data_IF_717549805919
#
_entry.id   IF_717549805919
#
_cell.length_a   1.000
_cell.length_b   1.000
_cell.length_c   1.000
_cell.angle_alpha   90.00
_cell.angle_beta   90.00
_cell.angle_gamma   90.00
#
_symmetry.space_group_name_H-M   'P 1'
#
loop_
_entity.id
_entity.type
_entity.pdbx_description
1 polymer ?
#
# COMPACT_ATOMS: atom_id res chain seq x y z
N UNK A 1 16.88 -20.02 13.75
CA UNK A 1 15.31 -20.31 12.98
C UNK A 1 14.39 -20.57 14.20
N UNK A 2 14.55 -21.38 15.78
CA UNK A 2 13.87 -21.77 16.85
C UNK A 2 12.63 -20.57 17.46
N UNK A 3 12.97 -19.11 17.50
CA UNK A 3 12.25 -18.29 18.17
C UNK A 3 11.07 -17.78 17.91
N UNK A 4 11.26 -17.20 16.53
CA UNK A 4 9.43 -17.07 16.04
C UNK A 4 8.88 -18.33 16.28
N UNK A 5 9.30 -19.49 15.87
CA UNK A 5 8.86 -20.72 16.35
C UNK A 5 8.36 -21.23 17.72
N UNK A 6 8.92 -20.65 18.57
CA UNK A 6 9.03 -21.00 19.82
C UNK A 6 7.87 -19.68 20.45
N UNK A 7 7.60 -18.34 19.92
CA UNK A 7 6.35 -17.46 19.71
C UNK A 7 5.08 -18.18 19.51
N UNK A 8 5.17 -18.58 18.20
CA UNK A 8 3.97 -19.49 17.57
C UNK A 8 3.65 -20.62 18.13
N UNK A 9 4.35 -21.32 18.77
CA UNK A 9 4.17 -22.44 20.02
C UNK A 9 3.38 -22.48 20.60
N UNK A 10 3.87 -21.07 21.84
CA UNK A 10 3.02 -20.66 22.99
C UNK A 10 1.76 -19.97 23.05
N UNK A 11 1.74 -18.93 21.72
CA UNK A 11 0.19 -18.33 21.27
C UNK A 11 -0.32 -19.75 20.93
N UNK A 12 -0.34 -20.92 20.38
CA UNK A 12 -1.06 -22.19 19.90
C UNK A 12 -1.54 -22.69 20.76
N UNK A 13 -1.05 -23.47 21.68
CA UNK A 13 -1.75 -24.04 22.84
C UNK A 13 -0.68 -24.31 24.51
N UNK A 14 -1.31 -23.35 25.30
CA UNK A 14 -0.71 -23.20 26.58
C UNK A 14 -0.31 -24.36 27.40
N UNK A 15 -1.03 -25.29 26.92
CA UNK A 15 -1.70 -26.85 27.76
C UNK A 15 -0.68 -27.81 27.66
N UNK A 16 -0.33 -28.07 26.07
CA UNK A 16 -0.05 -29.10 25.47
C UNK A 16 1.67 -29.24 25.52
N UNK A 17 2.50 -29.66 27.09
CA UNK A 17 3.96 -29.76 26.74
C UNK A 17 3.66 -31.33 26.61
N UNK A 18 5.08 -32.42 25.54
CA UNK A 18 5.18 -33.30 25.27
C UNK A 18 4.28 -33.43 24.12
N UNK A 19 4.38 -33.90 22.96
CA UNK A 19 5.49 -34.88 22.64
C UNK A 19 5.76 -35.14 21.07
N UNK A 20 6.72 -34.51 20.51
CA UNK A 20 6.89 -35.05 18.96
C UNK A 20 8.17 -34.54 18.68
N UNK A 21 8.85 -36.08 18.75
CA UNK A 21 10.46 -35.30 17.91
C UNK A 21 10.18 -36.79 16.75
N UNK A 22 10.44 -36.23 15.39
CA UNK A 22 10.64 -37.03 14.35
C UNK A 22 9.71 -36.08 12.99
N UNK A 23 8.80 -35.51 12.93
CA UNK A 23 8.41 -34.42 12.39
C UNK A 23 9.37 -34.09 11.18
N UNK A 24 9.30 -34.02 9.65
CA UNK A 24 9.70 -32.82 8.74
C UNK A 24 8.68 -32.01 9.02
N UNK A 25 9.16 -30.80 9.40
CA UNK A 25 8.04 -29.52 9.57
C UNK A 25 7.00 -29.10 8.70
N UNK A 26 6.26 -29.69 8.83
CA UNK A 26 4.81 -28.94 8.39
C UNK A 26 4.41 -28.36 9.55
N UNK A 27 4.85 -26.59 9.32
CA UNK A 27 4.46 -26.36 10.48
C UNK A 27 3.02 -25.31 9.97
N UNK A 28 1.87 -26.42 11.11
CA UNK A 28 0.78 -25.39 10.65
C UNK A 28 0.04 -25.70 11.66
N UNK A 29 -0.21 -24.40 12.20
CA UNK A 29 -1.51 -24.52 13.59
C UNK A 29 -2.95 -24.93 13.22
N UNK A 30 -3.91 -25.63 13.84
CA UNK A 30 -5.09 -25.49 14.12
C UNK A 30 -6.05 -25.42 15.28
N UNK A 31 -6.85 -24.33 15.01
CA UNK A 31 -7.59 -24.10 16.34
C UNK A 31 -8.12 -25.05 16.38
N UNK A 32 -9.28 -24.93 18.00
CA UNK A 32 -10.26 -26.18 18.65
C UNK A 32 -11.07 -26.11 17.38
N UNK A 33 -11.44 -25.48 16.51
CA UNK A 33 -12.19 -25.35 15.16
C UNK A 33 -11.97 -26.13 14.27
N UNK A 34 -10.46 -26.26 13.64
CA UNK A 34 -10.33 -27.22 12.49
C UNK A 34 -9.75 -25.63 12.01
N UNK A 35 -9.64 -24.89 12.23
CA UNK A 35 -8.49 -23.80 11.40
C UNK A 35 -7.57 -23.53 11.66
N UNK A 36 -6.92 -22.64 10.28
CA UNK A 36 -5.46 -22.41 10.60
C UNK A 36 -5.38 -21.06 10.57
N UNK A 37 -4.59 -21.03 11.80
CA UNK A 37 -3.69 -19.46 12.17
C UNK A 37 -2.56 -18.56 11.23
N UNK A 38 -2.53 -17.37 10.59
CA UNK A 38 -1.37 -17.17 9.97
C UNK A 38 -0.38 -16.28 10.47
N UNK A 39 0.76 -17.09 11.16
CA UNK A 39 2.07 -16.85 11.32
C UNK A 39 2.90 -17.46 10.78
N UNK A 40 2.74 -18.36 9.94
CA UNK A 40 3.49 -19.31 9.08
C UNK A 40 3.77 -18.96 7.58
N UNK A 41 4.59 -18.14 7.56
CA UNK A 41 5.72 -17.97 6.44
C UNK A 41 5.49 -16.67 5.52
N UNK A 42 6.54 -15.66 5.51
CA UNK A 42 6.58 -14.79 4.24
C UNK A 42 6.27 -16.02 3.01
N UNK A 43 5.13 -15.55 2.32
CA UNK A 43 5.18 -16.32 0.93
C UNK A 43 3.56 -17.31 0.61
N UNK A 44 2.84 -17.34 1.90
CA UNK A 44 1.62 -17.77 1.50
C UNK A 44 0.73 -17.12 2.80
N UNK A 45 0.55 -15.73 2.83
CA UNK A 45 0.32 -14.63 3.28
C UNK A 45 -1.55 -14.88 2.68
N UNK A 46 -3.11 -14.66 2.86
CA UNK A 46 -4.10 -15.05 1.91
C UNK A 46 -4.01 -13.70 1.66
N UNK A 47 -4.30 -13.77 0.54
CA UNK A 47 -4.21 -12.51 -0.98
C UNK A 47 -5.53 -11.75 -0.05
N UNK A 48 -4.80 -10.22 -0.25
CA UNK A 48 -5.51 -9.40 0.53
C UNK A 48 -6.89 -9.03 0.72
N UNK A 49 -7.65 -8.49 1.80
CA UNK A 49 -8.63 -8.24 1.78
C UNK A 49 -9.65 -7.11 0.92
N UNK A 50 -8.67 -6.21 0.04
CA UNK A 50 -9.22 -5.40 -0.88
C UNK A 50 -8.36 -6.30 -2.13
N UNK A 51 -9.02 -6.10 -2.95
CA UNK A 51 -8.78 -6.84 -4.50
C UNK A 51 -7.70 -5.98 -4.98
N UNK A 52 -6.84 -6.86 -5.15
CA UNK A 52 -5.40 -6.58 -6.37
C UNK A 52 -5.80 -6.19 -6.90
N UNK A 53 -5.59 -4.28 -7.34
CA UNK A 53 -5.93 -3.67 -8.92
C UNK A 53 -6.55 -4.32 -9.86
N UNK A 54 -8.09 -5.04 -9.59
CA UNK A 54 -8.50 -5.48 -10.88
C UNK A 54 -9.44 -4.41 -11.59
N UNK A 55 -8.99 -4.07 -12.20
CA UNK A 55 -9.53 -2.45 -12.72
C UNK A 55 -11.07 -2.70 -13.83
N UNK A 56 -11.30 -4.00 -13.76
CA UNK A 56 -12.54 -4.43 -14.36
C UNK A 56 -13.41 -4.58 -13.25
N UNK A 57 -13.45 -4.88 -12.07
CA UNK A 57 -14.44 -5.33 -10.97
C UNK A 57 -14.06 -4.31 -9.45
N UNK A 58 -15.31 -3.51 -9.44
CA UNK A 58 -15.28 -2.91 -8.12
C UNK A 58 -16.16 -3.77 -7.01
N UNK A 59 -15.01 -4.61 -6.50
CA UNK A 59 -14.85 -5.97 -5.73
C UNK A 59 -14.84 -5.42 -4.17
N UNK A 60 -16.24 -4.61 -4.02
CA UNK A 60 -16.41 -4.25 -2.34
C UNK A 60 -15.96 -5.39 -1.55
N UNK A 61 -15.90 -5.40 -0.59
CA UNK A 61 -15.69 -6.33 0.70
C UNK A 61 -16.98 -6.59 0.85
N UNK A 62 -17.85 -7.60 0.47
CA UNK A 62 -18.97 -7.84 0.42
C UNK A 62 -19.03 -9.27 1.37
N UNK A 63 -20.10 -9.21 2.41
CA UNK A 63 -20.57 -10.65 3.46
C UNK A 63 -20.89 -11.23 2.50
N UNK A 64 -20.70 -13.15 2.57
CA UNK A 64 -21.30 -13.96 2.03
C UNK A 64 -22.49 -14.16 3.15
N UNK A 65 -23.74 -13.60 2.26
CA UNK A 65 -25.18 -14.34 2.47
C UNK A 65 -26.07 -13.27 2.20
N UNK A 66 -25.86 -11.96 2.05
CA UNK A 66 -26.57 -11.30 1.48
C UNK A 66 -27.18 -10.89 0.27
N UNK A 67 -28.27 -11.13 -0.11
CA UNK A 67 -29.00 -11.54 -1.15
C UNK A 67 -29.38 -9.96 -2.17
N UNK A 68 -28.47 -9.81 -3.22
CA UNK A 68 -28.19 -8.62 -3.79
C UNK A 68 -29.85 -7.99 -3.77
N UNK A 69 -29.81 -6.63 -3.42
CA UNK A 69 -31.05 -5.83 -4.12
C UNK A 69 -30.49 -5.19 -5.55
N UNK A 70 -31.05 -5.59 -6.25
CA UNK A 70 -31.57 -5.09 -7.53
C UNK A 70 -30.22 -4.88 -8.34
N UNK A 71 -29.28 -4.48 -8.11
CA UNK A 71 -27.91 -4.02 -9.37
C UNK A 71 -27.57 -5.21 -9.26
N UNK A 72 -27.61 -6.09 -11.11
CA UNK A 72 -26.60 -6.50 -11.36
C UNK A 72 -25.51 -6.58 -11.49
N UNK A 73 -24.45 -6.38 -10.69
CA UNK A 73 -22.90 -6.41 -10.84
C UNK A 73 -22.65 -8.14 -10.85
N UNK A 74 -22.04 -8.63 -11.22
CA UNK A 74 -21.50 -10.13 -11.68
C UNK A 74 -21.07 -10.31 -10.60
N UNK A 75 -20.67 -12.08 -10.45
CA UNK A 75 -20.60 -12.53 -9.39
C UNK A 75 -19.41 -12.45 -8.13
N UNK A 76 -19.45 -11.39 -7.31
CA UNK A 76 -18.38 -10.59 -6.82
C UNK A 76 -18.48 -11.87 -5.16
N UNK A 77 -17.50 -12.85 -5.09
CA UNK A 77 -17.12 -13.91 -4.46
C UNK A 77 -17.40 -12.92 -3.28
N UNK A 78 -18.12 -12.84 -1.81
CA UNK A 78 -17.95 -12.10 -0.86
C UNK A 78 -16.44 -12.54 0.30
N UNK A 79 -15.70 -11.83 0.73
CA UNK A 79 -14.69 -11.48 1.32
C UNK A 79 -14.81 -11.41 2.76
N UNK A 80 -14.44 -12.43 3.34
CA UNK A 80 -14.54 -12.29 4.81
C UNK A 80 -13.45 -12.21 5.13
N UNK A 81 -12.96 -11.66 6.09
CA UNK A 81 -12.19 -11.53 7.01
C UNK A 81 -12.12 -12.67 7.78
N UNK A 82 -11.01 -13.41 8.21
CA UNK A 82 -10.87 -14.69 9.51
C UNK A 82 -10.19 -13.82 10.57
N UNK A 83 -10.61 -14.20 12.18
CA UNK A 83 -10.20 -14.04 13.16
C UNK A 83 -8.39 -14.94 12.99
N UNK A 84 -7.61 -13.96 13.95
CA UNK A 84 -6.26 -14.98 13.71
C UNK A 84 -5.54 -14.49 12.29
N UNK A 85 -5.89 -13.92 10.74
CA UNK A 85 -5.44 -14.07 9.84
C UNK A 85 -5.09 -12.34 9.80
N UNK A 86 -3.46 -12.56 9.20
CA UNK A 86 -3.50 -11.04 8.49
C UNK A 86 -3.46 -11.40 7.59
N UNK A 87 -4.02 -10.41 6.85
CA UNK A 87 -4.06 -10.09 5.12
C UNK A 87 -3.23 -9.23 4.61
N UNK A 88 -2.53 -9.50 3.66
CA UNK A 88 -1.47 -8.33 3.00
C UNK A 88 -1.61 -8.39 1.79
N UNK A 89 -1.67 -7.06 1.20
CA UNK A 89 -1.53 -6.01 -0.22
C UNK A 89 -0.45 -6.25 -0.36
N UNK A 90 0.10 -7.54 -1.00
CA UNK A 90 1.37 -7.02 -1.76
C UNK A 90 1.33 -6.32 -2.84
N UNK A 91 2.52 -5.84 -3.33
CA UNK A 91 2.97 -4.82 -4.73
C UNK A 91 1.71 -4.17 -5.48
N UNK A 92 0.79 -3.18 -4.65
CA UNK A 92 -0.33 -2.28 -4.63
C UNK A 92 -0.45 -1.33 -3.62
N UNK A 93 -0.66 -0.18 -3.80
CA UNK A 93 -1.92 0.39 -2.98
C UNK A 93 -3.17 -0.09 -3.37
N UNK A 94 -3.97 -0.17 -2.93
CA UNK A 94 -5.44 -0.84 -3.01
C UNK A 94 -6.11 0.41 -3.70
N UNK A 95 -7.42 0.00 -4.22
CA UNK A 95 -8.42 0.93 -4.89
C UNK A 95 -9.36 0.95 -4.14
N UNK A 96 -9.33 1.74 -3.22
CA UNK A 96 -10.67 2.10 -2.03
C UNK A 96 -11.60 2.83 -2.79
N UNK A 97 -12.64 2.03 -3.80
CA UNK A 97 -13.33 3.17 -4.20
C UNK A 97 -14.80 2.74 -3.78
N UNK A 98 -14.86 1.90 -2.76
CA UNK A 98 -16.09 2.02 -2.34
C UNK A 98 -16.84 3.03 -1.36
N UNK A 99 -18.09 2.79 -0.82
CA UNK A 99 -18.46 4.19 -0.42
C UNK A 99 -17.60 3.32 1.45
N UNK A 100 -17.31 4.12 2.35
CA UNK A 100 -17.56 4.32 3.87
C UNK A 100 -17.97 3.11 4.21
N UNK A 101 -19.52 3.00 4.45
CA UNK A 101 -20.52 2.04 4.82
C UNK A 101 -19.91 1.04 4.05
N UNK A 102 -20.06 0.37 2.48
CA UNK A 102 -19.64 -0.89 2.26
C UNK A 102 -18.38 -1.09 2.74
N UNK A 103 -17.34 -0.48 3.11
CA UNK A 103 -15.89 -1.30 3.57
C UNK A 103 -16.64 -1.14 5.02
N UNK A 104 -17.00 -0.53 5.99
CA UNK A 104 -17.48 -1.15 7.09
C UNK A 104 -18.33 -2.19 6.89
N UNK A 105 -19.26 -1.90 6.32
CA UNK A 105 -19.68 -3.56 6.16
C UNK A 105 -19.05 -4.47 6.26
N UNK A 106 -18.10 -4.22 4.93
CA UNK A 106 -17.69 -6.22 4.87
C UNK A 106 -16.42 -6.21 6.17
N UNK A 107 -16.06 -4.92 6.67
CA UNK A 107 -15.11 -5.27 8.22
C UNK A 107 -15.67 -5.59 9.34
N UNK A 108 -17.36 -4.74 9.37
CA UNK A 108 -17.44 -5.19 10.59
C UNK A 108 -18.32 -6.72 10.67
N UNK A 109 -18.74 -7.27 10.01
CA UNK A 109 -19.08 -8.21 9.75
C UNK A 109 -18.27 -9.40 9.62
N UNK A 110 -17.24 -9.14 9.76
CA UNK A 110 -16.19 -10.58 10.14
C UNK A 110 -16.28 -10.74 11.54
N UNK A 111 -15.89 -9.88 12.35
CA UNK A 111 -15.42 -10.42 13.70
C UNK A 111 -15.98 -9.67 15.21
N UNK A 112 -16.02 -10.51 15.48
CA UNK A 112 -16.38 -9.34 17.40
C UNK A 112 -14.92 -9.12 18.35
N UNK A 113 -14.37 -8.05 17.70
CA UNK A 113 -13.04 -7.49 18.02
C UNK A 113 -12.73 -6.42 17.20
N UNK A 114 -12.99 -6.31 16.22
CA UNK A 114 -12.85 -5.12 15.75
C UNK A 114 -11.68 -5.72 14.14
N UNK A 115 -11.11 -4.46 12.90
CA UNK A 115 -10.12 -4.67 12.60
C UNK A 115 -9.04 -3.46 12.43
N UNK A 116 -7.70 -3.98 12.70
CA UNK A 116 -6.46 -3.53 12.77
C UNK A 116 -6.02 -3.45 11.37
N UNK A 117 -5.66 -2.37 11.18
CA UNK A 117 -5.47 -1.78 9.57
C UNK A 117 -3.84 -0.90 9.73
N UNK A 118 -2.78 -1.89 8.83
CA UNK A 118 -1.26 -1.38 8.85
C UNK A 118 -1.28 -0.94 7.52
N UNK A 119 -0.99 0.87 7.83
CA UNK A 119 -0.77 1.13 6.54
C UNK A 119 0.36 2.14 6.10
N UNK A 120 1.34 1.32 5.22
CA UNK A 120 2.72 2.09 4.86
C UNK A 120 2.24 2.77 3.91
N UNK A 121 3.10 4.24 4.27
CA UNK A 121 3.41 5.26 3.57
C UNK A 121 4.43 5.77 3.20
N UNK A 122 4.25 6.68 2.13
CA UNK A 122 5.80 7.42 1.70
C UNK A 122 5.53 8.77 1.81
N UNK A 123 6.63 9.87 1.65
CA UNK A 123 6.61 11.29 1.64
C UNK A 123 6.16 11.16 -0.16
N UNK A 124 5.36 11.79 -0.74
CA UNK A 124 5.13 11.76 -2.03
C UNK A 124 6.52 12.36 -3.08
N UNK A 125 6.86 13.27 -2.49
CA UNK A 125 8.09 13.84 -2.87
C UNK A 125 9.17 12.42 -3.40
N UNK A 126 9.78 12.35 -2.41
CA UNK A 126 10.56 10.71 -2.06
C UNK A 126 9.96 10.04 -2.55
N UNK A 127 8.71 9.22 -2.87
CA UNK A 127 8.71 8.59 -3.37
C UNK A 127 8.49 8.57 -5.66
N UNK A 128 8.41 10.04 -5.82
CA UNK A 128 7.92 10.21 -7.22
C UNK A 128 9.49 9.84 -7.44
N UNK A 129 10.59 10.67 -6.71
CA UNK A 129 12.03 10.70 -7.44
C UNK A 129 12.76 9.00 -6.91
N UNK A 130 12.18 8.42 -6.05
CA UNK A 130 12.68 7.35 -6.31
C UNK A 130 12.33 6.40 -7.43
N UNK A 131 10.45 6.70 -7.59
CA UNK A 131 10.72 6.29 -9.33
C UNK A 131 11.50 6.21 -10.57
N UNK A 132 11.70 7.56 -10.62
CA UNK A 132 12.17 8.24 -11.58
C UNK A 132 13.70 7.15 -11.60
N UNK A 133 14.55 7.56 -10.38
CA UNK A 133 15.89 7.34 -10.39
C UNK A 133 15.66 5.78 -10.68
N UNK A 134 15.06 4.68 -10.17
CA UNK A 134 14.56 3.50 -10.31
C UNK A 134 14.45 3.18 -12.28
N UNK A 135 13.50 3.79 -12.61
CA UNK A 135 13.20 3.35 -13.96
C UNK A 135 14.08 4.10 -15.24
N UNK A 136 14.75 5.19 -14.64
CA UNK A 136 15.91 5.64 -15.69
C UNK A 136 17.24 4.78 -15.60
N UNK A 137 17.61 3.69 -14.72
CA UNK A 137 18.57 3.53 -14.79
C UNK A 137 19.25 2.44 -16.35
N UNK A 138 19.97 1.86 -16.36
CA UNK A 138 20.57 1.10 -18.03
C UNK A 138 21.55 0.12 -17.50
N UNK A 139 20.92 -0.83 -17.69
CA UNK A 139 19.70 -1.57 -17.50
C UNK A 139 18.02 -1.18 -16.55
N UNK A 140 17.11 -0.56 -17.59
CA UNK A 140 16.03 -0.64 -16.42
C UNK A 140 15.69 -1.96 -15.06
N UNK A 141 15.35 -1.69 -14.15
CA UNK A 141 14.74 -3.00 -13.09
C UNK A 141 13.85 -4.14 -13.79
N UNK A 142 13.14 -3.34 -14.46
CA UNK A 142 12.03 -3.72 -14.80
C UNK A 142 11.23 -3.56 -15.99
N UNK A 143 10.64 -4.43 -16.59
CA UNK A 143 10.29 -4.86 -17.90
C UNK A 143 9.63 -3.65 -18.92
N UNK A 144 8.35 -3.61 -17.48
CA UNK A 144 6.81 -2.63 -17.44
C UNK A 144 6.92 -1.96 -19.10
N UNK A 145 8.28 -0.43 -18.19
CA UNK A 145 8.40 0.48 -18.77
C UNK A 145 9.00 0.32 -20.17
N UNK A 146 9.09 -0.73 -20.62
CA UNK A 146 9.08 -0.74 -21.79
C UNK A 146 8.06 -1.16 -22.69
N UNK A 147 7.03 -1.09 -22.44
CA UNK A 147 5.74 -1.26 -22.58
C UNK A 147 4.75 -0.84 -22.34
N UNK A 148 4.76 0.48 -21.59
CA UNK A 148 3.73 1.21 -20.84
C UNK A 148 3.16 2.43 -21.58
N UNK A 149 1.90 3.13 -21.08
CA UNK A 149 1.55 4.14 -21.90
C UNK A 149 1.29 4.75 -20.26
N UNK A 150 2.52 5.98 -20.19
CA UNK A 150 2.55 6.20 -18.75
C UNK A 150 1.41 7.43 -18.82
N UNK A 151 0.59 7.76 -19.82
CA UNK A 151 -0.46 8.94 -19.69
C UNK A 151 -1.63 8.35 -20.04
N UNK A 152 -1.61 6.77 -19.87
CA UNK A 152 -2.99 5.91 -20.19
C UNK A 152 -3.79 6.29 -18.31
N UNK A 153 -5.03 7.01 -18.84
CA UNK A 153 -5.72 7.23 -17.61
C UNK A 153 -7.00 6.42 -17.53
N UNK A 154 -6.98 5.35 -18.39
CA UNK A 154 -8.61 5.03 -18.44
C UNK A 154 -8.95 3.83 -18.35
N UNK A 155 -9.85 2.89 -17.45
CA UNK A 155 -10.15 1.20 -17.44
C UNK A 155 -10.63 1.53 -18.73
N UNK A 156 -10.96 0.10 -18.96
CA UNK A 156 -11.45 -0.91 -19.80
C UNK A 156 -13.04 -0.22 -19.72
N UNK A 157 -13.71 0.21 -18.83
CA UNK A 157 -14.89 0.87 -18.45
C UNK A 157 -14.83 2.13 -18.62
N UNK A 158 -14.03 2.91 -19.80
CA UNK A 158 -14.01 4.23 -19.33
C UNK A 158 -13.96 5.46 -18.72
N UNK A 159 -14.34 4.69 -16.87
CA UNK A 159 -13.62 5.08 -16.04
C UNK A 159 -12.60 5.76 -15.95
N UNK A 160 -11.74 6.77 -15.32
CA UNK A 160 -10.18 7.03 -14.22
C UNK A 160 -10.31 6.93 -13.39
N UNK A 161 -9.13 6.26 -12.96
CA UNK A 161 -8.45 6.49 -11.63
C UNK A 161 -8.85 7.70 -11.06
N UNK A 162 -8.93 8.80 -11.57
CA UNK A 162 -8.93 10.26 -10.91
C UNK A 162 -10.50 10.26 -10.78
N UNK A 163 -11.48 10.06 -11.77
CA UNK A 163 -12.79 9.89 -11.69
C UNK A 163 -13.45 9.16 -10.05
N UNK A 164 -12.17 8.32 -9.79
CA UNK A 164 -13.02 7.59 -8.52
C UNK A 164 -12.65 8.35 -6.95
N UNK A 165 -11.34 8.76 -7.71
CA UNK A 165 -10.96 9.87 -6.62
C UNK A 165 -11.03 11.20 -5.96
N UNK A 166 -11.46 12.08 -7.46
CA UNK A 166 -12.09 13.43 -7.36
C UNK A 166 -13.20 13.77 -6.47
N UNK A 167 -14.32 13.07 -6.16
CA UNK A 167 -15.52 13.10 -4.98
C UNK A 167 -14.59 13.32 -3.63
N UNK A 168 -14.61 12.76 -3.20
CA UNK A 168 -13.70 12.57 -1.93
C UNK A 168 -12.57 13.24 -1.54
N UNK A 169 -11.56 13.51 -2.62
CA UNK A 169 -10.09 14.47 -2.44
C UNK A 169 -11.22 16.07 -2.48
N UNK A 170 -12.10 16.10 -3.25
CA UNK A 170 -12.49 17.31 -3.60
C UNK A 170 -13.14 17.88 -1.67
N UNK A 171 -14.00 16.78 -1.61
CA UNK A 171 -14.58 17.09 -0.01
C UNK A 171 -13.67 17.00 0.90
N UNK A 172 -12.54 16.49 1.13
CA UNK A 172 -11.74 16.67 1.89
C UNK A 172 -10.91 18.06 1.92
N UNK A 173 -10.87 18.49 0.67
CA UNK A 173 -10.09 20.06 0.13
C UNK A 173 -10.99 20.96 0.59
N UNK A 174 -12.70 20.39 0.97
CA UNK A 174 -13.39 21.58 1.14
C UNK A 174 -13.47 22.57 -0.35
N UNK A 175 -13.21 21.68 -1.54
CA UNK A 175 -13.10 22.57 -2.84
C UNK A 175 -13.94 22.05 -3.85
N UNK A 176 -14.79 22.50 -4.89
CA UNK A 176 -15.43 21.89 -5.80
C UNK A 176 -14.72 20.22 -6.73
N UNK A 177 -15.55 20.15 -6.84
CA UNK A 177 -15.10 18.87 -7.47
C UNK A 177 -14.40 19.05 -8.65
N UNK A 178 -14.97 20.10 -9.98
CA UNK A 178 -14.46 20.84 -10.87
C UNK A 178 -12.72 21.58 -10.48
N UNK A 179 -12.82 22.14 -9.71
CA UNK A 179 -11.38 22.49 -9.23
C UNK A 179 -10.59 21.42 -8.77
N UNK A 180 -10.72 20.48 -8.82
CA UNK A 180 -9.79 18.97 -8.61
C UNK A 180 -9.74 18.54 -9.95
N UNK A 181 -10.51 18.16 -10.78
CA UNK A 181 -10.52 17.82 -11.91
C UNK A 181 -9.88 18.82 -12.84
N UNK A 182 -9.96 19.97 -12.65
CA UNK A 182 -8.96 20.99 -13.46
C UNK A 182 -7.05 20.58 -13.49
N UNK A 183 -7.46 20.18 -11.92
CA UNK A 183 -5.67 20.00 -11.74
C UNK A 183 -5.31 18.91 -11.63
N UNK A 184 -6.35 17.59 -11.94
CA UNK A 184 -5.81 16.31 -12.71
C UNK A 184 -5.64 16.37 -14.09
N UNK A 185 -6.34 17.07 -14.78
CA UNK A 185 -6.60 17.11 -16.60
C UNK A 185 -5.35 17.80 -16.96
N UNK A 186 -4.76 18.80 -16.12
CA UNK A 186 -3.55 19.85 -16.35
C UNK A 186 -2.57 18.21 -16.38
N UNK A 187 -2.09 17.66 -15.56
CA UNK A 187 -1.38 16.86 -15.18
C UNK A 187 -1.24 15.25 -16.23
N UNK A 188 -2.60 14.96 -17.11
CA UNK A 188 -2.64 14.61 -18.10
C UNK A 188 -2.48 15.12 -18.66
N UNK A 189 -2.59 16.54 -19.81
CA UNK A 189 -2.46 17.17 -21.27
C UNK A 189 -0.55 16.98 -20.81
N UNK A 190 0.14 17.49 -19.59
CA UNK A 190 1.68 17.72 -19.67
C UNK A 190 1.92 16.26 -19.22
N UNK A 191 1.20 15.36 -19.17
CA UNK A 191 1.65 13.66 -19.46
C UNK A 191 2.11 13.89 -21.38
N UNK A 192 0.76 14.13 -21.75
CA UNK A 192 0.79 13.92 -23.35
C UNK A 192 1.76 14.64 -24.13
N UNK A 193 1.96 15.69 -23.64
CA UNK A 193 3.15 16.84 -24.27
C UNK A 193 4.49 15.98 -23.78
N UNK A 194 4.91 15.87 -23.28
CA UNK A 194 5.74 14.92 -22.70
C UNK A 194 6.06 13.89 -23.74
N UNK A 195 5.02 12.98 -23.58
CA UNK A 195 5.12 11.81 -24.11
C UNK A 195 4.56 11.06 -25.73
N UNK A 196 6.05 11.95 -26.40
CA UNK A 196 5.69 11.60 -27.79
C UNK A 196 5.61 9.75 -28.20
N UNK A 197 4.61 9.43 -28.98
CA UNK A 197 4.25 7.87 -29.43
C UNK A 197 5.66 7.28 -30.08
N UNK A 198 6.66 7.70 -30.34
CA UNK A 198 7.27 7.06 -31.27
C UNK A 198 8.53 6.41 -30.30
N UNK A 199 8.68 6.32 -28.97
CA UNK A 199 9.38 5.61 -27.98
C UNK A 199 8.76 5.16 -26.91
N UNK A 200 9.40 4.15 -26.18
CA UNK A 200 8.76 3.80 -24.82
C UNK A 200 8.96 4.85 -24.20
N UNK A 201 8.29 4.48 -22.79
CA UNK A 201 8.28 5.14 -21.49
C UNK A 201 9.83 5.42 -20.66
N UNK A 202 10.65 4.16 -21.07
CA UNK A 202 12.34 3.75 -20.66
C UNK A 202 12.67 4.65 -21.81
N UNK A 203 12.81 4.48 -22.82
CA UNK A 203 13.10 5.85 -23.61
C UNK A 203 13.41 7.43 -23.29
N UNK A 204 12.41 7.64 -23.02
CA UNK A 204 11.83 9.17 -22.98
C UNK A 204 12.60 9.33 -21.66
N UNK A 205 12.55 8.34 -20.44
CA UNK A 205 13.33 8.88 -18.99
C UNK A 205 14.83 8.65 -19.58
N UNK A 206 15.70 8.46 -20.41
CA UNK A 206 16.50 8.52 -20.84
C UNK A 206 17.18 9.82 -21.54
N UNK A 207 16.11 10.48 -22.32
CA UNK A 207 16.02 10.59 -23.91
C UNK A 207 15.70 12.83 -23.00
N UNK A 208 14.71 12.72 -22.67
CA UNK A 208 14.15 14.18 -22.30
C UNK A 208 14.95 14.50 -21.02
N UNK A 209 15.39 15.70 -20.58
CA UNK A 209 15.99 16.37 -19.60
C UNK A 209 15.49 16.01 -18.17
N UNK A 210 16.45 15.90 -17.04
CA UNK A 210 16.16 15.27 -16.26
C UNK A 210 14.79 15.80 -15.39
N UNK A 211 14.57 16.92 -15.71
CA UNK A 211 13.03 17.72 -14.99
C UNK A 211 11.94 17.18 -15.94
N UNK A 212 12.50 17.18 -17.38
CA UNK A 212 10.77 16.13 -17.45
C UNK A 212 11.16 14.66 -17.72
N UNK A 213 11.88 14.58 -17.96
CA UNK A 213 11.74 13.11 -17.42
C UNK A 213 11.29 12.79 -15.89
N UNK A 214 11.28 13.11 -14.90
CA UNK A 214 10.77 13.58 -13.49
C UNK A 214 9.74 13.79 -13.71
N UNK A 215 8.97 14.87 -14.51
CA UNK A 215 7.64 15.04 -14.45
C UNK A 215 7.20 14.07 -15.15
N UNK A 216 7.38 13.52 -15.96
CA UNK A 216 6.87 12.23 -17.03
C UNK A 216 6.41 11.41 -16.10
N UNK A 217 7.68 10.70 -15.21
CA UNK A 217 7.50 9.83 -14.58
C UNK A 217 6.29 10.16 -13.30
N UNK A 218 6.19 11.41 -12.73
CA UNK A 218 5.34 11.70 -11.88
C UNK A 218 4.05 11.41 -12.02
N UNK A 219 4.03 12.36 -13.23
CA UNK A 219 2.35 11.96 -14.36
C UNK A 219 1.76 10.43 -14.20
N UNK A 220 2.99 9.61 -14.33
CA UNK A 220 2.45 8.26 -13.90
C UNK A 220 2.22 7.36 -13.12
N UNK A 221 2.73 8.37 -11.58
CA UNK A 221 2.98 8.04 -10.39
C UNK A 221 1.49 8.54 -10.12
N UNK A 222 0.97 9.43 -10.19
CA UNK A 222 -0.12 10.04 -9.89
C UNK A 222 -1.91 9.83 -10.83
N UNK A 223 -1.96 9.79 -11.97
CA UNK A 223 -2.68 9.87 -13.37
C UNK A 223 -3.32 8.66 -13.63
N UNK A 224 -1.34 7.57 -13.84
CA UNK A 224 -1.75 6.24 -15.11
C UNK A 224 -2.53 5.39 -13.99
N UNK A 225 -3.91 4.95 -14.82
CA UNK A 225 -5.02 3.72 -14.51
C UNK A 225 -4.07 2.59 -14.05
N UNK A 226 -2.96 1.91 -14.68
CA UNK A 226 -1.86 0.76 -14.89
C UNK A 226 -2.44 0.06 -15.37
N UNK A 227 -2.96 0.03 -16.46
CA UNK A 227 -3.36 -1.17 -17.28
C UNK A 227 -2.21 -1.54 -18.29
N UNK A 228 -1.26 -1.12 -18.39
CA UNK A 228 -0.02 -1.58 -19.53
C UNK A 228 0.39 -2.76 -18.62
N UNK A 229 0.00 -3.84 -19.75
CA UNK A 229 0.57 -5.44 -20.07
C UNK A 229 0.51 -6.34 -18.92
N UNK A 230 -0.33 -5.92 -17.64
CA UNK A 230 -1.04 -6.85 -16.44
C UNK A 230 0.46 -6.71 -15.19
N UNK A 231 0.75 -5.54 -15.36
CA UNK A 231 2.24 -4.58 -14.54
C UNK A 231 1.39 -3.90 -13.21
N UNK A 232 0.16 -3.62 -13.45
CA UNK A 232 -0.30 -2.71 -12.46
C UNK A 232 0.41 -1.53 -11.91
N UNK A 233 1.21 -0.90 -12.96
CA UNK A 233 1.81 0.28 -12.07
C UNK A 233 1.32 1.86 -12.51
N UNK A 234 1.97 2.21 -11.32
CA UNK A 234 1.43 4.01 -11.71
C UNK A 234 0.47 4.13 -10.92
N UNK A 235 -0.42 5.49 -10.86
CA UNK A 235 -1.24 6.00 -9.72
C UNK A 235 -1.23 6.02 -8.45
N UNK A 236 -0.29 5.57 -7.87
CA UNK A 236 0.38 5.30 -6.21
C UNK A 236 -0.10 6.57 -5.34
N UNK A 237 0.00 7.78 -5.92
CA UNK A 237 0.55 9.41 -5.23
C UNK A 237 -1.32 9.41 -5.24
N UNK A 238 -2.00 9.18 -5.75
CA UNK A 238 -3.51 9.76 -5.69
C UNK A 238 -4.12 8.64 -4.75
N UNK A 239 -4.05 7.09 -4.81
CA UNK A 239 -4.27 6.35 -4.23
C UNK A 239 -3.81 5.71 -3.03
N UNK A 240 -2.89 6.91 -2.58
CA UNK A 240 -2.19 6.74 -1.32
C UNK A 240 -2.97 7.80 -0.46
N UNK A 241 -3.56 9.07 -1.36
CA UNK A 241 -3.90 10.03 -0.92
C UNK A 241 -5.46 9.38 -0.49
N UNK A 242 -6.12 8.87 -1.18
CA UNK A 242 -7.54 8.42 -1.02
C UNK A 242 -7.90 7.23 -0.35
N UNK A 243 -6.66 6.68 0.19
CA UNK A 243 -6.23 5.62 0.88
C UNK A 243 -6.53 5.96 2.98
N UNK A 244 -5.39 7.33 2.48
CA UNK A 244 -6.09 8.13 4.01
C UNK A 244 -6.59 8.92 4.12
N UNK A 245 -8.11 9.43 3.83
CA UNK A 245 -9.33 10.17 3.45
C UNK A 245 -10.31 8.99 4.13
N UNK A 246 -10.05 7.58 3.12
CA UNK A 246 -10.85 6.52 3.87
C UNK A 246 -10.58 6.17 5.03
N UNK A 247 -9.31 5.60 5.51
CA UNK A 247 -8.61 5.09 6.78
C UNK A 247 -9.37 6.11 7.72
N UNK A 248 -9.07 7.15 7.92
CA UNK A 248 -9.49 7.79 8.75
C UNK A 248 -11.34 8.46 8.76
N UNK A 249 -11.55 7.98 7.82
CA UNK A 249 -13.45 7.91 8.02
C UNK A 249 -13.29 6.80 8.32
N UNK A 250 -13.03 5.82 8.31
CA UNK A 250 -13.34 4.61 8.67
C UNK A 250 -13.17 4.51 10.42
N UNK A 251 -11.94 4.88 10.66
CA UNK A 251 -11.93 5.06 12.54
C UNK A 251 -12.97 5.85 12.83
N UNK A 252 -13.11 7.40 12.36
CA UNK A 252 -14.14 8.01 12.64
C UNK A 252 -15.93 7.58 12.68
N UNK A 253 -15.76 6.33 11.87
CA UNK A 253 -17.67 5.66 11.71
C UNK A 253 -17.16 4.58 12.19
N UNK A 254 -16.45 4.02 13.12
CA UNK A 254 -15.49 2.94 13.75
C UNK A 254 -17.06 3.06 15.25
N UNK A 255 -17.67 1.84 15.61
CA UNK A 255 -18.21 2.01 16.90
C UNK A 255 -17.54 0.70 17.88
N UNK A 256 -18.14 0.86 18.70
CA UNK A 256 -17.17 -0.54 19.98
C UNK A 256 -17.64 -1.78 18.79
N UNK A 257 -18.38 -2.12 18.57
CA UNK A 257 -18.83 -3.62 17.82
C UNK A 257 -17.91 -3.43 16.54
N UNK A 258 -17.47 -2.54 15.99
CA UNK A 258 -17.56 -2.79 14.64
C UNK A 258 -15.60 -1.80 14.74
N UNK A 259 -15.00 -2.09 15.30
CA UNK A 259 -13.55 -0.95 16.40
C UNK A 259 -12.89 -1.00 14.81
N UNK A 260 -12.52 0.06 14.17
CA UNK A 260 -11.06 0.15 13.94
C UNK A 260 -10.18 0.84 14.05
N UNK A 261 -8.58 0.36 13.70
CA UNK A 261 -7.83 0.93 14.27
C UNK A 261 -6.80 0.81 13.31
N UNK A 262 -5.78 1.86 13.01
CA UNK A 262 -5.41 2.08 11.86
C UNK A 262 -3.82 2.74 12.24
N UNK A 263 -2.91 1.66 12.38
CA UNK A 263 -1.37 2.44 12.13
C UNK A 263 -0.84 2.69 11.20
N UNK A 264 -0.69 4.15 11.38
CA UNK A 264 0.16 4.39 9.88
C UNK A 264 1.95 4.40 10.62
N UNK A 265 2.71 3.86 9.32
CA UNK A 265 4.33 3.72 9.72
C UNK A 265 4.81 4.63 7.90
N UNK A 266 5.87 5.46 8.31
CA UNK A 266 6.88 5.82 6.63
C UNK A 266 7.14 4.49 6.26
N UNK A 267 7.36 4.26 5.33
CA UNK A 267 8.31 2.90 5.03
C UNK A 267 9.46 3.67 5.01
N UNK A 268 9.88 4.63 5.05
CA UNK A 268 11.40 5.31 5.74
C UNK A 268 11.88 5.19 6.54
N UNK A 269 10.87 5.53 7.65
CA UNK A 269 11.32 5.41 9.54
C UNK A 269 10.97 4.25 9.52
N UNK A 270 9.98 3.07 8.97
CA UNK A 270 10.57 1.58 9.39
C UNK A 270 11.32 1.09 8.92
N UNK A 271 12.42 1.31 7.51
CA UNK A 271 13.82 0.68 6.85
C UNK A 271 14.78 0.95 7.89
N UNK A 272 15.18 2.49 8.39
CA UNK A 272 15.93 3.03 9.03
C UNK A 272 15.86 2.67 10.41
N UNK A 273 14.96 2.57 11.17
CA UNK A 273 14.63 1.50 12.58
C UNK A 273 14.09 0.06 12.51
N UNK A 274 14.75 -0.58 11.76
CA UNK A 274 13.57 -1.74 11.43
C UNK A 274 13.17 -2.86 12.42
N UNK A 275 14.25 -2.62 13.90
CA UNK A 275 13.89 -2.99 15.02
C UNK A 275 12.88 -2.48 15.61
N UNK A 276 12.54 -1.16 16.05
CA UNK A 276 11.75 -0.67 16.10
C UNK A 276 10.48 -0.95 15.40
N UNK A 277 10.40 -0.57 14.49
CA UNK A 277 9.21 -0.41 13.57
C UNK A 277 8.70 -1.94 13.06
N UNK A 278 9.48 -2.74 13.44
CA UNK A 278 9.08 -4.40 13.25
C UNK A 278 8.30 -4.05 15.32
N UNK A 279 8.55 -3.94 16.21
CA UNK A 279 8.02 -4.15 17.33
C UNK A 279 6.92 -3.09 17.68
N UNK A 280 6.87 -2.00 17.22
CA UNK A 280 5.81 -1.63 17.16
C UNK A 280 4.87 -2.14 16.59
N UNK A 281 4.73 -2.07 15.04
CA UNK A 281 4.09 -3.22 14.28
C UNK A 281 3.28 -4.14 15.00
N UNK A 282 3.89 -5.37 15.97
CA UNK A 282 3.70 -6.74 16.35
C UNK A 282 3.09 -5.87 17.72
N UNK A 283 3.37 -5.03 18.60
CA UNK A 283 2.73 -4.00 19.51
C UNK A 283 1.25 -3.84 18.81
N UNK A 284 1.23 -3.17 17.91
CA UNK A 284 -0.50 -2.95 17.98
C UNK A 284 -0.91 -3.75 17.29
N UNK A 285 -0.41 -5.19 16.23
CA UNK A 285 -1.74 -5.98 16.00
C UNK A 285 -1.77 -6.74 16.89
N UNK A 286 -1.25 -7.40 18.50
CA UNK A 286 -1.19 -8.14 19.23
C UNK A 286 -2.26 -7.89 20.54
N UNK A 287 -2.00 -5.89 20.68
CA UNK A 287 -1.96 -5.16 21.80
C UNK A 287 -0.95 -5.19 22.88
N UNK A 288 -1.47 -3.51 23.26
CA UNK A 288 -0.64 -3.78 24.58
C UNK A 288 -0.94 -4.41 25.83
N UNK A 289 -2.50 -4.95 25.67
CA UNK A 289 -2.97 -6.04 27.11
C UNK A 289 -2.84 -7.04 27.00
N UNK A 290 -2.28 -7.72 26.04
CA UNK A 290 -1.72 -9.07 25.46
C UNK A 290 -0.80 -9.60 26.82
N UNK A 291 -1.08 -10.15 27.38
CA UNK A 291 -0.30 -10.63 28.64
C UNK A 291 0.49 -12.34 27.94
N UNK A 292 0.26 -12.66 26.99
CA UNK A 292 0.17 -14.12 26.36
C UNK A 292 1.26 -13.77 25.73
N UNK A 293 2.37 -13.01 25.12
CA UNK A 293 3.67 -12.61 24.34
C UNK A 293 4.25 -11.84 25.45
N UNK A 294 5.30 -12.00 26.14
CA UNK A 294 6.21 -11.06 26.85
C UNK A 294 6.88 -9.81 25.72
N UNK A 295 6.81 -8.62 26.21
CA UNK A 295 6.87 -7.70 25.54
C UNK A 295 8.43 -8.38 25.18
N UNK A 296 9.53 -8.75 26.07
CA UNK A 296 11.11 -9.37 25.62
C UNK A 296 10.90 -10.32 24.26
N UNK A 297 10.31 -10.68 24.24
CA UNK A 297 9.95 -11.98 22.94
C UNK A 297 10.06 -10.88 21.47
N UNK A 298 8.64 -10.02 21.34
CA UNK A 298 8.19 -9.62 20.54
C UNK A 298 9.86 -8.57 20.25
N UNK A 299 10.56 -8.11 21.18
CA UNK A 299 11.76 -7.51 21.30
C UNK A 299 12.68 -8.50 20.52
N UNK A 300 12.84 -9.12 21.06
CA UNK A 300 14.11 -10.59 20.15
C UNK A 300 13.51 -10.72 18.85
N UNK A 301 12.17 -11.17 18.75
CA UNK A 301 12.14 -11.05 17.03
C UNK A 301 12.05 -10.02 16.42
N UNK A 302 12.19 -8.66 16.71
CA UNK A 302 12.27 -6.92 15.76
C UNK A 302 13.58 -7.70 15.86
N UNK A 303 14.60 -7.97 16.56
CA UNK A 303 15.92 -7.65 16.54
C UNK A 303 16.08 -8.81 15.40
N UNK A 304 15.62 -9.72 15.53
CA UNK A 304 16.26 -10.93 14.39
C UNK A 304 15.65 -10.59 12.98
N UNK A 305 14.47 -9.60 12.54
CA UNK A 305 14.13 -9.22 11.58
C UNK A 305 15.06 -8.14 10.76
N UNK A 306 15.42 -7.13 11.63
CA UNK A 306 16.92 -6.03 11.40
C UNK A 306 17.50 -6.69 10.91
N UNK A 307 18.26 -7.76 12.15
CA UNK A 307 19.62 -8.68 11.45
C UNK A 307 19.59 -9.48 9.91
N UNK A 308 18.71 -9.99 9.82
CA UNK A 308 17.59 -10.79 8.36
C UNK A 308 18.09 -9.44 7.40
N UNK A 309 17.47 -8.40 7.71
CA UNK A 309 17.24 -6.88 6.56
C UNK A 309 18.63 -6.80 6.39
N UNK A 310 19.88 -6.40 7.27
CA UNK A 310 20.86 -6.05 7.25
C UNK A 310 21.78 -7.21 6.46
N UNK A 311 21.52 -8.32 6.78
CA UNK A 311 22.30 -9.28 5.76
C UNK A 311 21.84 -9.62 4.33
N UNK A 312 20.74 -8.53 3.99
CA UNK A 312 20.03 -8.61 2.67
C UNK A 312 20.76 -7.36 1.98
N UNK A 313 20.75 -6.44 2.63
CA UNK A 313 21.18 -5.19 2.47
C UNK A 313 22.41 -5.08 1.78
N UNK A 314 23.47 -6.36 1.79
CA UNK A 314 24.70 -6.20 1.59
C UNK A 314 24.78 -6.46 0.15
N UNK A 315 23.18 -6.31 -0.54
CA UNK A 315 23.19 -6.23 -2.08
C UNK A 315 22.71 -4.54 -2.14
N UNK A 316 23.71 -4.33 -2.92
CA UNK A 316 23.29 -2.46 -3.26
C UNK A 316 21.94 -2.31 -3.75
N UNK A 317 21.45 -1.86 -3.06
CA UNK A 317 20.19 -0.75 -3.52
C UNK A 317 20.51 -0.03 -4.32
N UNK A 318 20.48 0.29 -5.18
CA UNK A 318 20.80 1.39 -6.42
C UNK A 318 20.25 2.71 -6.10
N UNK A 319 19.40 2.92 -5.31
CA UNK A 319 19.19 4.33 -4.66
C UNK A 319 19.87 4.76 -3.80
N UNK A 320 20.75 4.26 -2.93
CA UNK A 320 21.75 4.67 -2.32
C UNK A 320 23.09 5.17 -3.12
N UNK A 321 23.38 6.81 -3.10
CA UNK A 321 24.20 7.35 -3.84
C UNK A 321 24.49 8.58 -3.14
N UNK A 322 25.78 8.54 -3.72
CA UNK A 322 27.18 9.34 -3.36
C UNK A 322 26.54 11.34 -2.95
N UNK A 323 27.28 12.10 -2.55
CA UNK A 323 26.59 13.27 -1.91
C UNK A 323 26.26 14.26 -3.19
N UNK A 324 27.17 13.99 -4.51
CA UNK A 324 26.73 14.68 -5.69
C UNK A 324 24.86 13.99 -6.41
N UNK A 325 24.89 13.06 -6.21
CA UNK A 325 23.36 12.45 -6.66
C UNK A 325 22.43 12.97 -5.04
N UNK A 326 22.70 12.90 -4.07
CA UNK A 326 21.83 13.67 -3.02
C UNK A 326 21.59 15.24 -3.62
N UNK A 327 22.85 16.31 -4.17
CA UNK A 327 22.52 17.72 -4.44
C UNK A 327 21.52 17.93 -5.39
N UNK A 328 21.74 16.24 -6.27
CA UNK A 328 20.86 17.17 -7.66
C UNK A 328 19.22 15.96 -6.87
N UNK A 329 18.99 15.21 -6.34
CA UNK A 329 17.63 14.74 -5.89
C UNK A 329 16.96 15.93 -5.09
N UNK A 330 18.16 16.74 -4.56
CA UNK A 330 17.19 17.77 -3.58
C UNK A 330 16.64 18.59 -4.74
N UNK A 331 17.58 19.32 -5.59
CA UNK A 331 17.43 20.21 -6.70
C UNK A 331 16.11 20.25 -6.82
N UNK A 332 16.38 18.67 -7.86
CA UNK A 332 14.85 18.40 -8.58
C UNK A 332 13.70 18.14 -7.59
N UNK A 333 13.94 17.78 -6.13
CA UNK A 333 12.70 17.79 -5.51
C UNK A 333 11.56 19.23 -5.17
N UNK A 334 12.91 20.43 -5.08
CA UNK A 334 12.70 22.17 -5.01
C UNK A 334 12.07 22.52 -6.25
N UNK A 335 12.37 21.89 -7.21
CA UNK A 335 11.53 22.05 -9.36
C UNK A 335 10.77 21.35 -9.05
N UNK A 336 9.96 20.56 -8.21
CA UNK A 336 8.66 19.66 -7.90
C UNK A 336 8.06 20.43 -7.17
N UNK A 337 8.74 21.17 -6.21
CA UNK A 337 7.37 21.56 -4.96
C UNK A 337 7.18 23.29 -6.06
N UNK A 338 7.43 23.06 -6.88
CA UNK A 338 7.36 24.78 -7.50
C UNK A 338 6.79 24.40 -9.11
N UNK A 339 6.52 23.00 -9.19
CA UNK A 339 6.06 22.35 -10.49
C UNK A 339 3.95 23.43 -10.59
N UNK A 340 4.16 23.14 -11.55
CA UNK A 340 2.41 24.47 -12.15
C UNK A 340 1.75 23.58 -11.83
N UNK A 341 1.91 22.31 -12.55
CA UNK A 341 0.70 20.97 -12.83
C UNK A 341 1.02 19.92 -11.57
N UNK A 342 1.55 19.52 -10.93
CA UNK A 342 2.40 18.93 -10.02
C UNK A 342 2.13 19.19 -8.55
N UNK A 343 2.66 20.25 -8.36
CA UNK A 343 2.79 20.38 -6.26
C UNK A 343 1.80 20.54 -6.12
N UNK A 344 0.40 20.78 -6.84
CA UNK A 344 -0.75 20.67 -5.79
C UNK A 344 -1.56 19.55 -5.60
N UNK A 345 -0.87 18.41 -5.96
CA UNK A 345 -1.21 16.83 -5.65
C UNK A 345 -0.33 16.73 -5.01
N UNK A 346 1.04 17.12 -5.49
CA UNK A 346 1.95 16.26 -4.59
C UNK A 346 1.80 16.85 -3.14
N UNK A 347 1.69 18.06 -3.14
CA UNK A 347 1.53 19.01 -1.27
C UNK A 347 0.28 18.59 -0.87
N UNK A 348 -1.13 17.98 -1.59
CA UNK A 348 -2.02 17.60 -0.62
C UNK A 348 -2.00 16.46 -0.25
N UNK A 349 -1.06 15.41 -0.96
CA UNK A 349 -0.64 14.03 -0.50
C UNK A 349 0.25 14.31 0.36
N UNK A 350 1.23 14.92 0.56
CA UNK A 350 2.24 15.54 1.59
C UNK A 350 1.83 15.63 3.08
N UNK A 351 0.34 16.73 3.01
CA UNK A 351 -0.27 17.41 4.28
C UNK A 351 -1.45 16.22 4.72
N UNK A 352 -1.67 15.52 3.98
CA UNK A 352 -2.67 14.03 4.39
C UNK A 352 -1.59 12.49 4.91
N UNK A 353 -0.39 12.58 4.45
CA UNK A 353 0.69 11.40 5.04
C UNK A 353 1.50 12.42 6.64
N UNK A 354 1.13 13.51 6.69
CA UNK A 354 2.00 14.17 7.60
C UNK A 354 0.76 14.31 9.05
N UNK A 355 -0.48 14.41 8.53
CA UNK A 355 -1.45 14.08 9.67
C UNK A 355 -1.98 12.87 9.82
N UNK A 356 -1.75 11.95 8.76
CA UNK A 356 -1.88 10.93 9.40
C UNK A 356 -1.07 10.31 10.37
N UNK A 357 0.38 10.59 9.94
CA UNK A 357 1.51 10.34 11.01
C UNK A 357 1.28 11.05 12.37
N UNK A 358 0.86 12.23 12.66
CA UNK A 358 0.73 12.64 14.21
C UNK A 358 -0.17 12.10 14.98
N UNK A 359 -1.22 11.45 14.31
CA UNK A 359 -2.03 10.24 15.34
C UNK A 359 -1.10 8.48 15.82
#
# INVERSE_FOLDING_TARGET
MFLLHQIEHEVNSPNLKADQRGAKFEVSGVDENGERYAFDGIGNWQRSAFTSRKHNERQCPYPVGRKKSQVVLPETKGFTLREGTIYVQESSSPDLYCTDEEILEGLSLSHAGGTKIIHFVRNPYEMVLSNYFYHSQDPTPEKWVHSDDPCEQLYDDGSSLSSHIIPELAKELHKPESYVTKQLSRIGTMCEELYQNDTTFYEHLLDLDKYDGLRLATAQMIAASGMSNGYWAGGDVIRMANNLIRFKRLQQASTSESKIEVLTVTMGDFIKNMANGTYDFLNFILGEDDTSIPKEKLWKAALKQEEKYAKKKGRAHVTQTNEEDQRVKEELKERLRGDPDLSFILNVTEDLVNEALAF
#
